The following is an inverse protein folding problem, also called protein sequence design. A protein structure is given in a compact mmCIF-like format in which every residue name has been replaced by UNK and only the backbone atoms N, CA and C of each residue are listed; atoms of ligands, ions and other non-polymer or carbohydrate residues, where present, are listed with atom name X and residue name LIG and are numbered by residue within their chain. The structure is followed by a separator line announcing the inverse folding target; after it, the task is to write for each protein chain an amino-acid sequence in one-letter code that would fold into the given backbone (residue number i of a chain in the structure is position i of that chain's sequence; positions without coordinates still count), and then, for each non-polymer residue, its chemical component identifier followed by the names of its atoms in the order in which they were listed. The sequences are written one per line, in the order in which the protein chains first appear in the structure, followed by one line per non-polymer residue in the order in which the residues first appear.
data_IF_884163420268
#
_entry.id   IF_884163420268
#
_cell.length_a   1.000
_cell.length_b   1.000
_cell.length_c   1.000
_cell.angle_alpha   90.00
_cell.angle_beta   90.00
_cell.angle_gamma   90.00
#
_symmetry.space_group_name_H-M   'P 1'
#
loop_
_entity.id
_entity.type
_entity.pdbx_description
1 polymer ?
#
# COMPACT_ATOMS: atom_id res chain seq x y z
N UNK A 1 -7.94 12.29 7.47
CA UNK A 1 -8.14 10.49 7.58
C UNK A 1 -7.01 10.04 7.00
N UNK A 2 -7.00 8.33 7.40
CA UNK A 2 -5.37 7.62 7.46
C UNK A 2 -6.20 6.94 6.48
N UNK A 3 -4.94 5.84 5.71
CA UNK A 3 -4.79 4.79 4.98
C UNK A 3 -4.06 3.98 6.30
N UNK A 4 -4.40 2.79 7.05
CA UNK A 4 -3.19 2.20 7.59
C UNK A 4 -3.25 0.42 7.22
N UNK A 5 -2.04 -0.09 7.74
CA UNK A 5 -1.78 -1.11 7.94
C UNK A 5 -1.46 -1.35 9.05
N UNK A 6 -2.37 -2.58 9.49
CA UNK A 6 -2.30 -3.32 10.71
C UNK A 6 -2.23 -4.63 10.92
N UNK A 7 -1.38 -4.98 11.77
CA UNK A 7 -1.45 -6.38 12.59
C UNK A 7 -2.40 -7.09 13.62
N UNK A 8 -3.48 -7.56 13.32
CA UNK A 8 -4.46 -8.27 13.92
C UNK A 8 -4.51 -9.60 14.53
N UNK A 9 -4.13 -8.97 15.86
CA UNK A 9 -4.54 -10.36 16.30
C UNK A 9 -5.49 -10.90 16.54
N UNK A 10 -6.17 -12.66 16.92
CA UNK A 10 -7.05 -12.53 17.32
C UNK A 10 -8.06 -12.16 18.18
N UNK A 11 -8.98 -11.43 18.21
CA UNK A 11 -9.85 -10.48 19.04
C UNK A 11 -9.72 -8.85 19.32
N UNK A 12 -8.93 -8.86 18.15
CA UNK A 12 -8.71 -7.26 18.12
C UNK A 12 -9.41 -6.37 17.80
N UNK A 13 -9.89 -5.16 18.68
CA UNK A 13 -10.31 -3.95 17.97
C UNK A 13 -9.41 -3.12 17.51
N UNK A 14 -10.10 -2.79 16.33
CA UNK A 14 -8.95 -1.61 15.79
C UNK A 14 -10.09 -0.40 15.97
N UNK A 15 -10.74 -0.31 16.89
CA UNK A 15 -10.95 1.22 17.12
C UNK A 15 -12.30 1.50 16.21
N UNK A 16 -13.01 1.10 14.91
CA UNK A 16 -13.84 2.01 14.10
C UNK A 16 -15.22 1.79 15.00
N UNK A 17 -15.88 2.77 15.00
CA UNK A 17 -15.66 4.27 14.43
C UNK A 17 -15.12 5.31 15.18
N UNK A 18 -14.44 4.68 16.27
CA UNK A 18 -14.22 5.78 17.09
C UNK A 18 -12.98 6.34 16.96
N UNK A 19 -11.83 5.11 16.36
CA UNK A 19 -10.74 5.82 15.94
C UNK A 19 -10.76 5.56 14.45
N UNK A 20 -9.87 6.74 13.68
CA UNK A 20 -9.49 6.16 12.52
C UNK A 20 -7.76 5.87 12.53
N UNK A 21 -7.06 4.37 12.25
CA UNK A 21 -6.16 4.34 12.61
C UNK A 21 -5.53 5.19 14.66
N UNK A 22 -4.33 5.91 14.26
CA UNK A 22 -3.79 6.23 15.29
C UNK A 22 -4.66 7.98 16.02
N UNK A 23 -5.48 8.01 15.68
CA UNK A 23 -6.19 9.17 15.58
C UNK A 23 -7.95 8.82 16.13
N UNK A 24 -8.62 10.00 16.88
CA UNK A 24 -9.82 10.02 17.07
C UNK A 24 -10.43 10.67 15.72
N UNK A 25 -11.89 9.84 15.43
CA UNK A 25 -12.69 10.20 14.56
C UNK A 25 -13.72 11.46 14.82
N UNK A 26 -13.94 12.38 14.12
CA UNK A 26 -14.71 13.62 14.74
C UNK A 26 -15.45 13.58 13.95
N UNK A 27 -16.99 13.84 14.04
CA UNK A 27 -17.47 14.35 13.20
C UNK A 27 -18.15 13.44 12.05
N UNK A 28 -17.54 12.34 11.70
CA UNK A 28 -17.33 11.38 10.72
C UNK A 28 -16.63 12.23 9.25
N UNK A 29 -15.78 12.93 9.55
CA UNK A 29 -14.89 13.73 8.82
C UNK A 29 -13.51 14.16 8.96
N UNK A 30 -12.71 13.94 10.10
CA UNK A 30 -12.08 14.33 10.05
C UNK A 30 -11.34 13.40 11.38
N UNK A 31 -9.97 13.70 11.51
CA UNK A 31 -9.44 13.18 12.49
C UNK A 31 -8.40 13.95 13.73
N UNK A 32 -8.69 13.70 15.05
CA UNK A 32 -7.89 14.56 15.84
C UNK A 32 -6.51 14.21 15.98
N UNK A 33 -5.82 15.10 16.04
CA UNK A 33 -3.95 14.66 16.10
C UNK A 33 -3.68 14.93 17.34
N UNK A 34 -4.49 15.27 18.51
CA UNK A 34 -3.67 15.85 19.48
C UNK A 34 -3.41 15.31 20.84
N UNK A 35 -4.42 14.03 20.55
CA UNK A 35 -3.86 12.86 21.40
C UNK A 35 -4.45 11.14 20.61
N UNK A 36 -3.33 10.66 20.09
CA UNK A 36 -3.08 9.78 19.11
C UNK A 36 -2.75 8.91 20.15
N UNK A 37 -3.47 7.21 19.99
CA UNK A 37 -3.27 6.41 20.71
C UNK A 37 -3.44 6.31 22.14
N UNK A 38 -4.68 7.00 22.11
CA UNK A 38 -5.07 7.14 23.84
C UNK A 38 -5.57 6.28 24.36
N UNK A 39 -5.98 5.54 23.70
CA UNK A 39 -6.72 4.17 24.32
C UNK A 39 -5.89 2.56 24.38
N UNK A 40 -5.75 2.09 25.23
CA UNK A 40 -5.10 0.99 25.66
C UNK A 40 -5.61 -0.27 25.06
N UNK A 41 -6.98 -0.12 24.73
CA UNK A 41 -7.02 -1.43 24.47
C UNK A 41 -7.37 -1.86 22.82
N UNK A 42 -7.20 -0.58 22.34
CA UNK A 42 -6.87 -0.89 21.02
C UNK A 42 -5.93 -1.35 20.06
N UNK A 43 -6.15 -2.08 19.04
CA UNK A 43 -5.02 -2.74 18.32
C UNK A 43 -4.86 -1.60 17.18
N UNK A 44 -4.01 -0.62 17.56
CA UNK A 44 -3.23 0.42 16.57
C UNK A 44 -2.59 -0.30 15.60
N UNK A 45 -2.58 0.80 14.30
CA UNK A 45 -1.85 0.23 12.90
C UNK A 45 -0.26 0.26 12.94
N UNK A 46 0.43 0.10 12.65
CA UNK A 46 1.60 -0.37 12.22
C UNK A 46 2.85 0.36 11.67
N UNK A 47 1.52 0.75 10.32
CA UNK A 47 2.05 2.03 9.73
C UNK A 47 0.69 2.40 9.04
N UNK A 48 0.99 3.51 8.74
CA UNK A 48 -0.51 4.64 8.45
C UNK A 48 -0.01 5.48 7.66
N UNK A 49 -0.54 6.68 6.94
CA UNK A 49 -0.25 7.40 6.02
C UNK A 49 -1.89 8.42 5.51
N UNK A 50 -1.38 9.56 5.19
CA UNK A 50 -2.41 10.79 4.70
C UNK A 50 -3.12 10.41 3.92
N UNK A 51 -4.22 10.20 3.70
CA UNK A 51 -5.26 10.18 2.19
C UNK A 51 -4.88 11.38 1.31
N UNK A 52 -4.64 12.63 1.97
CA UNK A 52 -4.14 14.11 1.19
C UNK A 52 -2.91 13.90 0.74
N UNK A 53 -1.73 12.79 1.13
CA UNK A 53 -0.74 12.91 0.32
C UNK A 53 -0.54 12.99 -1.07
N UNK A 54 0.08 14.15 -1.56
CA UNK A 54 0.04 14.54 -3.13
C UNK A 54 0.80 13.29 -3.63
N UNK A 55 1.62 12.37 -3.58
CA UNK A 55 1.77 11.11 -4.04
C UNK A 55 0.84 10.19 -4.58
N UNK A 56 -0.44 10.56 -3.17
CA UNK A 56 -1.88 9.47 -3.54
C UNK A 56 -2.98 10.02 -4.35
N UNK A 57 -2.31 11.14 -5.22
CA UNK A 57 -3.59 11.77 -6.04
C UNK A 57 -4.47 10.88 -7.47
N UNK A 58 -5.25 11.15 -7.51
CA UNK A 58 -6.46 12.13 -7.22
C UNK A 58 -7.24 11.36 -6.27
N UNK A 59 -6.69 10.63 -5.02
CA UNK A 59 -7.31 9.79 -3.78
C UNK A 59 -6.25 8.66 -3.65
N UNK A 60 -6.90 8.08 -2.42
CA UNK A 60 -6.09 6.71 -1.96
C UNK A 60 -6.77 6.18 -1.23
N UNK A 61 -6.61 4.61 -1.44
CA UNK A 61 -7.30 3.47 -0.82
C UNK A 61 -6.18 2.45 -0.65
N UNK A 62 -5.82 2.25 0.53
CA UNK A 62 -4.78 0.67 0.60
C UNK A 62 -6.01 -0.47 0.14
N UNK A 63 -4.72 -1.17 -0.44
CA UNK A 63 -5.33 -2.36 -1.15
C UNK A 63 -3.62 -3.51 -0.86
N UNK A 64 -4.93 -4.73 -1.01
CA UNK A 64 -3.90 -6.08 -0.99
C UNK A 64 -2.27 -5.79 0.20
N UNK A 65 -2.57 -7.24 1.12
CA UNK A 65 -1.45 -7.23 1.66
C UNK A 65 -0.44 -8.18 1.32
N UNK A 66 0.72 -8.50 1.12
CA UNK A 66 1.33 -9.74 0.43
C UNK A 66 2.99 -9.64 2.00
N UNK A 67 2.68 -10.85 2.90
CA UNK A 67 3.85 -10.68 3.57
C UNK A 67 4.97 -11.69 2.50
N UNK A 68 5.96 -11.09 1.94
CA UNK A 68 7.43 -11.66 1.15
C UNK A 68 7.92 -11.91 1.96
N UNK A 69 8.30 -13.59 2.47
CA UNK A 69 9.47 -13.88 3.42
C UNK A 69 10.82 -14.43 2.89
N UNK A 70 10.43 -15.03 1.82
CA UNK A 70 11.35 -15.89 1.19
C UNK A 70 10.56 -15.39 -0.67
N UNK A 71 11.87 -15.87 -1.47
CA UNK A 71 11.46 -15.23 -3.03
C UNK A 71 12.67 -15.01 -3.85
N UNK A 72 12.58 -14.65 -5.08
CA UNK A 72 13.83 -14.45 -5.76
C UNK A 72 14.33 -13.05 -5.90
N UNK A 73 13.06 -12.07 -4.75
CA UNK A 73 13.63 -10.86 -5.06
C UNK A 73 14.28 -10.70 -3.54
N UNK A 74 15.52 -10.34 -3.36
CA UNK A 74 16.36 -10.11 -2.57
C UNK A 74 15.94 -9.17 -1.51
N UNK A 75 15.51 -8.17 -2.50
CA UNK A 75 15.70 -6.42 -1.62
C UNK A 75 13.99 -6.59 -1.23
N UNK A 76 13.26 -7.64 -1.69
CA UNK A 76 11.98 -7.76 -0.53
C UNK A 76 11.46 -8.76 0.24
N UNK A 77 13.06 -9.49 0.47
CA UNK A 77 12.69 -10.47 1.29
C UNK A 77 12.73 -9.95 2.43
N UNK A 78 11.79 -11.03 3.33
CA UNK A 78 11.30 -10.50 4.78
C UNK A 78 10.48 -9.16 4.90
N UNK A 79 9.92 -8.56 4.03
CA UNK A 79 9.37 -7.15 3.94
C UNK A 79 7.18 -7.81 4.01
N UNK A 80 6.73 -6.55 4.42
CA UNK A 80 5.37 -6.71 4.13
C UNK A 80 4.43 -5.81 3.28
N UNK A 81 4.68 -5.88 1.87
CA UNK A 81 4.13 -5.05 0.98
C UNK A 81 2.18 -4.94 1.15
N UNK A 82 2.32 -3.67 0.38
CA UNK A 82 0.76 -3.00 -0.08
C UNK A 82 0.54 -2.41 -0.94
N UNK A 83 -0.45 -2.00 -1.71
CA UNK A 83 -0.34 -0.89 -2.48
C UNK A 83 -1.61 0.30 -2.12
N UNK A 84 -1.44 1.01 -2.97
CA UNK A 84 -2.34 2.27 -3.26
C UNK A 84 -3.23 1.88 -4.49
N UNK A 85 -4.26 1.77 -4.45
CA UNK A 85 -5.92 1.27 -5.53
C UNK A 85 -5.53 2.05 -6.64
N UNK A 86 -5.90 3.14 -5.98
CA UNK A 86 -6.26 4.22 -7.09
C UNK A 86 -4.83 5.05 -7.99
N UNK A 87 -3.71 5.17 -7.06
CA UNK A 87 -2.36 5.46 -7.73
C UNK A 87 -1.58 4.78 -8.11
N UNK A 88 -1.89 3.74 -7.82
CA UNK A 88 -0.72 1.98 -8.33
C UNK A 88 0.59 2.23 -7.95
N UNK A 89 0.90 3.40 -6.08
CA UNK A 89 1.85 3.06 -5.64
C UNK A 89 1.67 1.64 -4.69
N UNK A 90 3.15 1.22 -4.72
CA UNK A 90 3.80 -0.02 -3.71
C UNK A 90 4.35 0.40 -2.83
N UNK A 91 3.85 -0.04 -1.67
CA UNK A 91 4.83 0.38 -0.50
C UNK A 91 5.43 -1.11 -0.21
N UNK A 92 6.42 -0.93 1.30
CA UNK A 92 6.73 -2.13 2.26
C UNK A 92 7.36 -1.69 3.14
N UNK A 93 7.19 -2.22 4.45
CA UNK A 93 7.43 -2.14 6.53
C UNK A 93 8.52 -3.32 6.17
N UNK A 94 9.70 -3.73 7.30
CA UNK A 94 10.28 -4.35 7.62
C UNK A 94 9.04 -5.40 8.01
N UNK A 95 8.97 -6.75 7.78
CA UNK A 95 8.45 -7.58 8.81
C UNK A 95 9.00 -7.94 10.24
N UNK A 96 9.65 -7.93 10.63
CA UNK A 96 10.13 -8.24 11.93
C UNK A 96 9.75 -6.58 13.23
N UNK A 97 9.65 -5.53 12.35
CA UNK A 97 9.28 -4.50 12.98
C UNK A 97 7.86 -4.29 13.38
N UNK A 98 6.93 -4.90 12.93
CA UNK A 98 5.66 -4.91 13.15
C UNK A 98 4.96 -4.70 14.43
N UNK A 99 5.06 -3.80 15.01
CA UNK A 99 4.64 -4.01 16.64
C UNK A 99 3.69 -2.30 16.46
N UNK A 100 2.33 -3.23 16.89
CA UNK A 100 0.82 -2.11 17.25
C UNK A 100 1.10 -1.10 17.45
N UNK A 101 0.43 -0.17 17.02
CA UNK A 101 0.75 1.38 17.81
C UNK A 101 2.22 2.13 17.32
N UNK A 102 3.10 1.48 16.57
CA UNK A 102 4.60 1.85 16.15
C UNK A 102 4.16 2.19 14.72
N UNK A 103 5.25 3.51 14.26
CA UNK A 103 5.32 3.95 13.24
C UNK A 103 6.27 3.36 12.14
N UNK A 104 6.41 1.95 11.41
CA UNK A 104 7.47 1.50 11.02
C UNK A 104 7.35 2.02 9.57
N UNK A 105 8.46 1.99 9.39
CA UNK A 105 9.36 2.94 8.22
C UNK A 105 8.60 2.64 6.60
N UNK A 106 7.84 3.89 6.44
CA UNK A 106 7.12 3.11 5.21
C UNK A 106 8.21 3.32 4.03
N UNK A 107 8.26 2.57 2.93
CA UNK A 107 8.99 2.62 1.56
C UNK A 107 8.36 2.36 0.64
N UNK A 108 8.72 3.16 -0.79
CA UNK A 108 8.02 3.11 -2.03
C UNK A 108 8.93 1.83 -2.74
N UNK A 109 7.91 1.02 -3.63
CA UNK A 109 8.96 0.57 -4.67
C UNK A 109 8.21 0.77 -5.61
N UNK A 110 9.56 0.80 -6.69
CA UNK A 110 9.68 1.69 -7.89
C UNK A 110 9.91 0.69 -8.68
N UNK A 111 9.59 0.32 -9.95
CA UNK A 111 10.14 -0.75 -11.05
C UNK A 111 11.14 0.43 -12.05
N UNK A 112 12.04 -0.86 -12.23
CA UNK A 112 13.15 -1.07 -13.22
C UNK A 112 12.87 -0.99 -14.43
N UNK A 113 12.85 -0.32 -15.40
CA UNK A 113 12.53 -0.69 -17.04
C UNK A 113 13.74 -0.04 -17.71
N UNK A 114 14.35 -1.61 -18.19
CA UNK A 114 15.81 -0.95 -18.81
C UNK A 114 16.70 -0.05 -17.70
N UNK A 115 17.61 1.19 -18.20
CA UNK A 115 18.29 2.06 -17.31
C UNK A 115 17.08 3.14 -16.22
N UNK A 116 15.79 3.24 -16.39
CA UNK A 116 14.52 3.83 -15.78
C UNK A 116 14.22 3.58 -14.90
N UNK A 117 13.74 3.91 -13.96
CA UNK A 117 13.10 3.75 -12.88
C UNK A 117 11.44 4.67 -13.02
N UNK A 118 10.42 3.59 -12.79
CA UNK A 118 8.94 4.04 -13.18
C UNK A 118 7.71 3.77 -12.21
N UNK A 119 7.50 4.19 -11.94
CA UNK A 119 6.11 3.89 -10.84
C UNK A 119 4.90 2.84 -12.00
N UNK A 120 4.48 2.49 -11.38
CA UNK A 120 3.24 1.52 -11.65
C UNK A 120 2.29 2.10 -13.52
N UNK A 121 2.13 3.55 -12.65
CA UNK A 121 1.04 4.53 -13.57
C UNK A 121 1.72 4.85 -14.73
N UNK A 122 3.23 5.23 -14.41
CA UNK A 122 3.88 5.03 -15.82
C UNK A 122 4.13 4.13 -17.02
N UNK A 123 4.20 3.03 -16.60
CA UNK A 123 4.52 1.78 -17.38
C UNK A 123 3.12 1.47 -17.65
N UNK A 124 2.08 2.00 -16.76
CA UNK A 124 0.53 1.58 -17.88
C UNK A 124 0.59 2.76 -18.71
N UNK A 125 0.64 3.63 -18.85
CA UNK A 125 0.90 5.10 -19.52
C UNK A 125 1.64 4.86 -20.71
N UNK A 126 2.89 4.50 -20.45
CA UNK A 126 3.75 4.03 -21.95
C UNK A 126 3.11 3.05 -22.71
N UNK A 127 2.52 1.95 -21.93
CA UNK A 127 1.66 0.62 -22.61
C UNK A 127 0.67 1.20 -22.86
N UNK A 128 -0.26 2.02 -22.87
CA UNK A 128 -1.39 2.63 -24.16
C UNK A 128 -0.78 3.44 -24.84
N UNK A 129 -0.02 4.12 -24.70
CA UNK A 129 0.50 5.17 -25.75
C UNK A 129 1.16 4.35 -26.59
N UNK A 130 1.72 3.21 -26.64
CA UNK A 130 2.31 1.92 -27.49
C UNK A 130 1.06 1.53 -28.43
N UNK A 131 -0.20 1.15 -27.56
CA UNK A 131 -1.29 1.04 -28.28
C UNK A 131 -2.61 1.79 -29.04
N UNK A 132 -1.80 2.94 -28.75
CA UNK A 132 -2.64 4.28 -29.33
C UNK A 132 -3.81 4.54 -28.05
N UNK A 133 -4.17 4.06 -27.07
CA UNK A 133 -4.86 4.79 -26.36
C UNK A 133 -4.49 5.90 -25.54
N UNK A 134 -5.67 6.16 -24.87
CA UNK A 134 -5.87 7.92 -23.96
C UNK A 134 -4.74 7.22 -22.67
N UNK A 135 -4.41 7.92 -21.86
CA UNK A 135 -3.03 7.84 -20.58
C UNK A 135 -3.99 7.28 -19.25
N UNK A 136 -4.07 6.58 -18.78
CA UNK A 136 -4.28 6.15 -17.99
C UNK A 136 -4.16 7.34 -16.51
N UNK A 137 -5.64 7.56 -15.99
CA UNK A 137 -5.09 8.72 -14.73
C UNK A 137 -5.24 8.10 -13.26
N UNK A 138 -5.37 6.78 -13.52
CA UNK A 138 -5.36 5.80 -12.38
C UNK A 138 -5.04 4.39 -12.48
N UNK A 139 -4.91 3.27 -11.24
CA UNK A 139 -4.19 2.36 -12.06
C UNK A 139 -5.27 0.67 -11.35
N UNK A 140 -6.14 1.09 -10.52
CA UNK A 140 -6.91 0.06 -9.98
C UNK A 140 -5.96 -1.14 -9.68
N UNK A 141 -5.06 -0.86 -8.82
CA UNK A 141 -3.97 -1.89 -8.42
C UNK A 141 -4.83 -3.43 -7.71
N UNK A 142 -4.46 -4.57 -8.01
CA UNK A 142 -4.66 -5.66 -7.58
C UNK A 142 -3.68 -6.48 -7.46
N UNK A 143 -2.88 -7.10 -6.27
CA UNK A 143 -1.61 -8.11 -6.45
C UNK A 143 -2.51 -9.40 -6.70
N UNK A 144 -1.49 -10.39 -7.32
CA UNK A 144 -1.79 -12.10 -7.35
C UNK A 144 -0.56 -12.21 -7.01
N UNK A 145 -0.81 -13.71 -6.01
CA UNK A 145 0.71 -14.67 -5.94
C UNK A 145 0.93 -15.66 -6.34
N UNK A 146 1.50 -16.32 -7.20
CA UNK A 146 1.83 -17.25 -7.72
C UNK A 146 2.54 -18.08 -6.55
N UNK A 147 2.83 -19.30 -7.78
CA UNK A 147 4.08 -20.67 -6.65
C UNK A 147 5.34 -19.90 -6.82
N UNK A 148 6.49 -20.30 -5.27
CA UNK A 148 7.53 -19.73 -5.09
C UNK A 148 7.49 -18.63 -5.03
N UNK A 149 6.69 -17.55 -4.11
CA UNK A 149 7.20 -16.40 -4.00
C UNK A 149 6.43 -15.61 -5.17
N UNK A 150 6.46 -15.74 -5.74
CA UNK A 150 5.95 -14.89 -7.48
C UNK A 150 5.03 -14.12 -6.99
N UNK A 151 5.27 -12.38 -7.18
CA UNK A 151 4.30 -11.42 -6.67
C UNK A 151 4.26 -11.01 -8.49
N UNK A 152 2.47 -10.67 -8.57
CA UNK A 152 1.77 -9.99 -9.72
C UNK A 152 1.12 -8.63 -9.49
N UNK A 153 1.57 -7.41 -10.10
CA UNK A 153 0.51 -6.87 -10.52
C UNK A 153 -0.73 -6.69 -11.44
N UNK A 154 -1.54 -6.35 -11.29
CA UNK A 154 -3.16 -6.37 -11.63
C UNK A 154 -3.59 -5.20 -11.88
N UNK A 155 -3.88 -4.88 -13.53
CA UNK A 155 -4.69 -3.30 -13.32
C UNK A 155 -6.21 -3.66 -14.39
N UNK A 156 -6.43 -2.36 -14.13
CA UNK A 156 -7.60 -2.53 -15.78
C UNK A 156 -7.40 -1.86 -17.12
N UNK A 157 -6.13 -1.20 -16.96
CA UNK A 157 -6.09 0.10 -18.10
C UNK A 157 -5.49 -0.42 -19.26
N UNK A 158 -4.31 -1.03 -19.34
CA UNK A 158 -3.65 -1.73 -20.09
C UNK A 158 -3.78 -3.28 -20.39
N UNK A 159 -4.00 -4.07 -19.81
CA UNK A 159 -4.99 -5.32 -20.33
C UNK A 159 -3.50 -6.14 -19.95
N UNK A 160 -2.38 -5.38 -19.35
CA UNK A 160 -1.18 -5.98 -18.70
C UNK A 160 -1.58 -6.89 -17.47
N UNK A 161 -0.75 -8.14 -17.33
CA UNK A 161 -0.54 -8.75 -15.83
C UNK A 161 0.88 -8.54 -15.98
N UNK A 162 1.78 -7.85 -14.77
CA UNK A 162 3.50 -7.96 -14.38
C UNK A 162 3.49 -8.36 -13.57
N UNK A 163 4.69 -9.16 -13.48
CA UNK A 163 5.66 -10.03 -12.59
C UNK A 163 6.77 -9.16 -11.91
N UNK A 164 6.47 -9.06 -10.68
CA UNK A 164 7.18 -8.56 -10.23
C UNK A 164 8.69 -9.08 -9.99
N UNK A 165 9.93 -8.85 -10.59
CA UNK A 165 11.15 -9.72 -10.87
C UNK A 165 12.36 -9.15 -9.91
N UNK A 166 13.33 -9.49 -9.77
CA UNK A 166 14.52 -9.14 -9.02
C UNK A 166 15.62 -7.97 -9.85
#
# INVERSE_FOLDING_TARGET
VVETLSFVPAGADLGWNTWEGSYRYVNNIRVDLSNPREEPWITYPVAEYDQQDPLLQPGSAATGVIAYRDGAISQLTNRVLWGDLPSGEVFHVPADALSSGGQAPIRRVLFRDGTDTKTLLELIQEKNADQGREPAIRVDLHFGRGPRGRIFLLNKWDGVVREIGP
#
